data_IF_780909345225
#
_entry.id   IF_780909345225
#
_cell.length_a   1.000
_cell.length_b   1.000
_cell.length_c   1.000
_cell.angle_alpha   90.00
_cell.angle_beta   90.00
_cell.angle_gamma   90.00
#
_symmetry.space_group_name_H-M   'P 1'
#
loop_
_entity.id
_entity.type
_entity.pdbx_description
1 polymer ?
#
# COMPACT_ATOMS: atom_id res chain seq x y z
N UNK A 1 -10.27 -4.10 9.11
CA UNK A 1 -10.68 -3.38 10.06
C UNK A 1 -9.57 -1.79 9.72
N UNK A 2 -10.10 -0.44 10.21
CA UNK A 2 -8.90 1.05 9.75
C UNK A 2 -7.99 1.27 10.95
N UNK A 3 -6.87 1.17 10.61
CA UNK A 3 -6.12 1.33 11.71
C UNK A 3 -5.52 3.26 11.77
N UNK A 4 -5.94 3.80 12.49
CA UNK A 4 -5.06 5.13 11.66
C UNK A 4 -4.44 5.81 12.89
N UNK A 5 -3.17 6.04 12.30
CA UNK A 5 -2.01 6.11 12.71
C UNK A 5 -1.59 7.66 12.67
N UNK A 6 -1.96 8.08 11.70
CA UNK A 6 -1.96 9.47 11.53
C UNK A 6 -1.60 10.60 12.81
N UNK A 7 -2.47 10.46 13.56
CA UNK A 7 -2.62 11.18 14.84
C UNK A 7 -1.43 11.27 15.74
N UNK A 8 -1.00 9.79 15.85
CA UNK A 8 0.36 9.45 16.43
C UNK A 8 1.42 10.04 16.15
N UNK A 9 1.22 9.96 15.13
CA UNK A 9 2.70 10.71 14.15
C UNK A 9 2.81 11.80 14.09
N UNK A 10 1.22 12.61 14.04
CA UNK A 10 1.41 14.44 14.48
C UNK A 10 1.87 14.37 15.58
N UNK A 11 1.07 13.80 16.95
CA UNK A 11 1.95 14.10 18.22
C UNK A 11 3.59 13.86 18.32
N UNK A 12 3.48 13.22 17.20
CA UNK A 12 5.43 12.66 17.22
C UNK A 12 6.22 14.04 17.19
N UNK A 13 5.56 14.72 16.03
CA UNK A 13 6.29 15.90 15.95
C UNK A 13 6.10 17.33 16.63
N UNK A 14 4.62 17.12 17.58
CA UNK A 14 4.56 18.41 18.08
C UNK A 14 5.36 17.88 19.52
N UNK A 15 5.82 16.97 19.88
CA UNK A 15 7.05 16.92 21.06
C UNK A 15 8.06 17.44 20.95
N UNK A 16 8.69 17.65 22.43
CA UNK A 16 9.91 18.54 22.81
C UNK A 16 11.13 17.82 21.78
N UNK A 17 11.22 16.76 21.52
CA UNK A 17 11.99 15.85 21.23
C UNK A 17 11.44 14.85 19.62
N UNK A 18 11.26 15.27 18.95
CA UNK A 18 10.65 14.60 17.85
C UNK A 18 11.03 13.58 17.54
N UNK A 19 12.22 13.32 17.29
CA UNK A 19 12.91 11.80 17.12
C UNK A 19 13.01 10.75 17.90
N UNK A 20 13.26 11.44 19.19
CA UNK A 20 12.45 10.42 20.06
C UNK A 20 11.45 9.99 20.27
N UNK A 21 10.31 10.79 20.34
CA UNK A 21 8.88 10.63 20.08
C UNK A 21 8.56 9.52 18.63
N UNK A 22 9.19 9.75 17.69
CA UNK A 22 8.93 8.92 16.56
C UNK A 22 9.04 7.53 17.12
N UNK A 23 10.77 7.48 17.91
CA UNK A 23 11.35 6.27 18.16
C UNK A 23 10.25 5.45 19.11
N UNK A 24 9.40 5.98 19.76
CA UNK A 24 8.56 5.55 20.78
C UNK A 24 7.38 5.12 20.02
N UNK A 25 6.93 6.06 19.12
CA UNK A 25 6.28 5.68 17.68
C UNK A 25 6.49 4.44 17.19
N UNK A 26 7.73 3.98 16.46
CA UNK A 26 8.16 3.20 16.08
C UNK A 26 7.65 2.05 16.87
N UNK A 27 8.32 1.81 18.04
CA UNK A 27 8.39 1.07 19.16
C UNK A 27 6.91 0.47 19.57
N UNK A 28 6.00 1.27 19.88
CA UNK A 28 4.54 1.14 19.97
C UNK A 28 3.93 0.05 18.62
N UNK A 29 4.56 0.19 17.53
CA UNK A 29 3.83 -0.34 16.54
C UNK A 29 4.97 -1.10 15.79
N UNK A 30 5.97 -1.78 16.19
CA UNK A 30 7.18 -2.37 15.91
C UNK A 30 6.45 -3.51 14.83
N UNK A 31 5.57 -4.39 15.11
CA UNK A 31 5.47 -5.25 13.55
C UNK A 31 5.17 -5.14 13.17
N UNK A 32 4.22 -4.00 12.52
CA UNK A 32 3.93 -3.30 11.02
C UNK A 32 4.57 -2.29 10.59
N UNK A 33 5.12 -1.19 11.58
CA UNK A 33 6.37 -0.25 10.77
C UNK A 33 7.80 -1.23 10.80
N UNK A 34 8.11 -2.23 11.47
CA UNK A 34 9.39 -2.61 10.92
C UNK A 34 9.42 -3.63 9.16
N UNK A 35 7.86 -4.16 9.55
CA UNK A 35 7.94 -4.99 8.34
C UNK A 35 7.91 -4.00 6.81
N UNK A 36 7.08 -2.71 7.46
CA UNK A 36 7.11 -1.61 6.28
C UNK A 36 8.31 -0.95 5.95
N UNK A 37 9.55 -0.76 7.05
CA UNK A 37 10.41 0.13 6.62
C UNK A 37 11.32 -1.29 5.87
N UNK A 38 11.21 -2.46 6.69
CA UNK A 38 12.22 -3.86 5.94
C UNK A 38 12.09 -3.87 4.51
N UNK A 39 10.41 -4.19 3.90
CA UNK A 39 9.94 -3.98 2.56
C UNK A 39 10.11 -2.90 1.57
N UNK A 40 9.85 -1.41 2.22
CA UNK A 40 9.76 -0.66 1.36
C UNK A 40 10.98 0.61 1.71
N UNK A 41 11.65 0.43 2.52
CA UNK A 41 12.61 1.69 3.28
C UNK A 41 13.87 1.46 3.04
N UNK A 42 14.40 0.78 4.10
CA UNK A 42 15.87 0.06 4.95
C UNK A 42 15.18 -0.81 6.19
N UNK A 43 16.21 -1.49 6.33
CA UNK A 43 16.37 -2.53 7.64
C UNK A 43 16.79 -0.98 8.42
N UNK A 44 15.82 -1.70 9.77
CA UNK A 44 15.81 -0.30 11.04
C UNK A 44 16.90 -0.24 12.23
N UNK A 45 17.79 -1.54 11.80
CA UNK A 45 19.44 -1.54 12.43
C UNK A 45 20.57 -0.76 11.40
N UNK A 46 19.93 -0.44 10.26
CA UNK A 46 20.79 0.38 9.33
C UNK A 46 21.42 1.57 9.81
N UNK A 47 22.82 1.72 9.55
CA UNK A 47 22.89 3.07 10.09
C UNK A 47 22.88 4.18 9.28
N UNK A 48 22.19 4.21 8.08
CA UNK A 48 20.72 5.10 7.80
C UNK A 48 19.58 5.42 8.18
N UNK A 49 18.69 4.37 8.97
CA UNK A 49 17.89 4.74 9.95
C UNK A 49 17.51 5.94 10.57
N UNK A 50 18.41 6.26 11.21
CA UNK A 50 18.16 7.54 12.15
C UNK A 50 18.29 9.23 11.07
N UNK A 51 19.25 8.87 9.79
CA UNK A 51 18.98 10.01 9.15
C UNK A 51 17.42 10.18 8.47
N UNK A 52 17.03 8.74 8.07
CA UNK A 52 15.49 9.10 7.33
C UNK A 52 14.77 9.29 8.23
N UNK A 53 14.70 9.03 9.86
CA UNK A 53 13.73 9.52 11.23
C UNK A 53 13.72 10.96 11.03
N UNK A 54 14.80 11.27 11.15
CA UNK A 54 15.22 13.07 11.50
C UNK A 54 15.00 13.78 10.20
N UNK A 55 15.17 13.32 8.89
CA UNK A 55 14.60 13.80 7.54
C UNK A 55 12.58 13.61 7.51
N UNK A 56 12.17 12.60 8.05
CA UNK A 56 10.88 12.82 8.23
C UNK A 56 10.13 13.45 9.42
N UNK A 57 11.00 13.10 10.88
CA UNK A 57 10.43 14.27 11.40
C UNK A 57 10.40 15.89 11.31
N UNK A 58 11.59 16.33 10.32
CA UNK A 58 12.02 17.46 10.54
C UNK A 58 10.82 18.06 9.15
N UNK A 59 10.75 17.26 8.36
CA UNK A 59 9.76 17.90 7.18
C UNK A 59 8.63 18.82 7.28
N UNK A 60 8.51 19.72 6.78
CA UNK A 60 7.20 20.63 6.44
C UNK A 60 6.07 19.93 6.38
N UNK A 61 5.27 19.82 7.32
CA UNK A 61 3.85 18.99 7.07
C UNK A 61 2.46 20.14 7.22
N UNK A 62 2.84 21.18 6.63
CA UNK A 62 1.58 22.02 5.91
C UNK A 62 0.65 21.67 4.72
N UNK A 63 1.23 20.75 3.60
CA UNK A 63 0.47 20.34 2.84
C UNK A 63 -0.56 18.86 3.78
N UNK A 64 0.02 17.87 4.49
CA UNK A 64 -0.64 17.00 5.16
C UNK A 64 -1.37 17.57 5.97
N UNK A 65 -1.36 19.11 6.92
CA UNK A 65 -2.37 19.22 7.97
C UNK A 65 -3.64 20.05 6.91
N UNK A 66 -3.26 20.62 5.89
CA UNK A 66 -3.98 20.98 4.73
C UNK A 66 -5.18 19.85 3.89
N UNK A 67 -4.40 19.13 4.05
CA UNK A 67 -5.08 17.31 3.59
C UNK A 67 -6.33 17.05 4.38
N UNK A 68 -5.81 17.09 6.13
CA UNK A 68 -6.42 16.35 6.82
C UNK A 68 -7.84 17.41 7.34
N UNK A 69 -7.12 18.91 7.26
CA UNK A 69 -8.86 19.87 7.43
C UNK A 69 -9.64 19.92 6.25
N UNK A 70 -9.13 19.17 5.59
CA UNK A 70 -9.83 19.68 3.72
C UNK A 70 -10.90 18.10 3.62
N UNK A 71 -10.06 17.38 4.13
CA UNK A 71 -10.84 15.67 3.13
C UNK A 71 -11.16 14.84 4.34
N UNK A 72 -12.04 14.08 4.22
CA UNK A 72 -12.53 13.22 5.33
C UNK A 72 -11.81 11.79 5.10
N UNK A 73 -10.40 11.99 5.17
CA UNK A 73 -9.39 10.35 4.59
C UNK A 73 -10.22 9.30 5.63
N UNK A 74 -10.30 9.81 6.54
CA UNK A 74 -11.05 8.22 7.41
C UNK A 74 -12.37 7.83 7.20
N UNK A 75 -13.25 8.59 6.69
CA UNK A 75 -14.56 8.23 6.03
C UNK A 75 -14.21 7.56 4.58
N UNK A 76 -13.40 8.27 3.64
CA UNK A 76 -13.11 7.37 2.64
C UNK A 76 -12.24 5.99 2.41
N UNK A 77 -11.85 6.27 3.71
CA UNK A 77 -11.03 4.41 3.69
C UNK A 77 -12.08 3.60 4.37
N UNK A 78 -12.82 4.00 5.19
CA UNK A 78 -14.13 3.28 5.95
C UNK A 78 -14.85 2.94 4.71
N UNK A 79 -15.36 3.87 4.12
CA UNK A 79 -16.07 3.44 2.81
C UNK A 79 -15.57 2.24 2.10
N UNK A 80 -14.15 2.51 1.58
CA UNK A 80 -13.31 2.02 0.81
C UNK A 80 -13.28 0.59 1.33
N UNK A 81 -13.12 0.14 2.79
CA UNK A 81 -12.66 -0.83 3.17
C UNK A 81 -14.19 -1.81 3.25
N UNK A 82 -15.50 -1.42 3.22
CA UNK A 82 -17.08 -2.40 3.41
C UNK A 82 -16.88 -2.49 2.13
N UNK A 83 -16.53 -1.94 0.39
CA UNK A 83 -16.65 -1.84 -0.67
C UNK A 83 -15.65 -3.21 -1.16
N UNK A 84 -14.32 -3.16 -0.58
CA UNK A 84 -13.38 -4.10 -0.51
C UNK A 84 -14.05 -5.23 0.00
N UNK A 85 -14.68 -5.55 1.01
CA UNK A 85 -15.37 -6.61 1.83
C UNK A 85 -16.21 -6.93 1.17
N UNK A 86 -16.90 -6.09 0.36
CA UNK A 86 -18.46 -6.34 0.22
C UNK A 86 -18.00 -7.47 -1.33
N UNK A 87 -17.01 -6.74 -2.16
CA UNK A 87 -16.49 -7.30 -3.59
C UNK A 87 -15.74 -8.79 -3.61
N UNK A 88 -15.08 -8.76 -2.27
CA UNK A 88 -13.75 -9.87 -2.72
C UNK A 88 -14.42 -11.05 -1.60
N UNK A 89 -15.12 -10.84 -0.63
CA UNK A 89 -15.89 -11.63 0.20
C UNK A 89 -14.94 -12.35 1.09
N UNK A 90 -13.61 -11.68 1.71
CA UNK A 90 -12.88 -12.04 2.51
C UNK A 90 -12.84 -13.55 3.52
N UNK A 91 -12.44 -14.55 3.18
CA UNK A 91 -12.78 -14.97 4.02
C UNK A 91 -11.63 -15.14 5.33
N UNK A 92 -10.86 -14.41 5.74
CA UNK A 92 -9.81 -14.23 6.66
C UNK A 92 -10.04 -11.89 6.44
N UNK A 93 -9.92 -11.97 7.88
CA UNK A 93 -9.84 -10.61 8.19
C UNK A 93 -8.01 -9.55 7.94
N UNK A 94 -8.52 -8.48 7.33
CA UNK A 94 -7.44 -7.57 6.86
C UNK A 94 -7.57 -6.67 7.23
N UNK A 95 -6.19 -5.67 7.46
CA UNK A 95 -6.16 -4.16 8.58
C UNK A 95 -5.91 -3.12 7.34
N UNK A 96 -6.35 -2.51 7.34
CA UNK A 96 -6.10 -0.88 7.03
C UNK A 96 -5.82 0.02 7.06
N UNK A 97 -3.92 0.32 7.25
CA UNK A 97 -3.00 1.40 7.90
C UNK A 97 -3.30 2.67 7.70
N UNK A 98 -4.28 3.64 7.47
CA UNK A 98 -3.53 5.36 7.24
C UNK A 98 -2.18 5.43 8.29
N UNK A 99 -1.19 6.05 7.76
CA UNK A 99 -0.21 6.56 8.18
C UNK A 99 0.33 7.32 7.65
N UNK A 100 1.82 8.14 8.29
CA UNK A 100 2.29 8.55 7.09
C UNK A 100 3.94 7.85 7.42
N UNK A 101 4.39 7.82 6.07
CA UNK A 101 5.35 6.72 5.88
C UNK A 101 6.72 8.12 5.85
N UNK A 102 8.07 7.49 5.25
CA UNK A 102 8.87 8.53 5.25
C UNK A 102 9.40 8.23 3.94
N UNK A 103 8.71 8.30 2.92
CA UNK A 103 8.59 8.67 1.80
C UNK A 103 9.35 7.43 0.63
N UNK A 104 8.92 6.49 0.84
CA UNK A 104 9.66 5.07 0.03
C UNK A 104 8.85 4.55 -0.32
N UNK A 105 7.08 4.52 -0.23
CA UNK A 105 6.11 3.76 -0.84
C UNK A 105 4.78 4.91 -0.12
N UNK A 106 3.63 4.64 -1.31
CA UNK A 106 2.40 6.00 -1.29
C UNK A 106 1.76 4.92 -1.00
N UNK A 107 1.74 3.46 -1.12
CA UNK A 107 0.87 2.16 -0.71
C UNK A 107 1.33 1.09 -0.52
N UNK A 108 1.34 0.63 0.02
CA UNK A 108 1.90 -0.91 0.02
C UNK A 108 0.80 -2.18 0.73
N UNK A 109 1.40 -3.45 0.56
CA UNK A 109 0.92 -4.63 1.04
C UNK A 109 1.87 -4.98 2.12
N UNK A 110 1.25 -6.15 3.17
CA UNK A 110 2.10 -6.82 4.04
C UNK A 110 1.22 -8.07 4.42
N UNK A 111 1.89 -8.62 5.10
CA UNK A 111 1.56 -10.01 5.96
C UNK A 111 2.53 -10.29 7.39
N UNK A 112 1.79 -9.64 8.33
CA UNK A 112 2.75 -9.66 9.45
C UNK A 112 1.81 -10.75 9.92
N UNK A 113 2.60 -11.86 10.96
CA UNK A 113 1.90 -12.97 11.84
C UNK A 113 0.67 -13.88 10.94
N UNK A 114 0.39 -13.62 9.58
CA UNK A 114 -0.35 -14.27 8.71
C UNK A 114 -1.45 -13.47 8.60
N UNK A 115 -1.75 -12.32 9.33
CA UNK A 115 -2.84 -11.19 9.12
C UNK A 115 -2.16 -10.34 7.84
N UNK A 116 -3.37 -10.35 6.89
CA UNK A 116 -3.05 -9.45 5.58
C UNK A 116 -3.24 -7.51 5.94
N UNK A 117 -2.15 -6.82 5.60
CA UNK A 117 -1.98 -5.33 5.84
C UNK A 117 -1.80 -4.62 4.67
N UNK A 118 -2.39 -3.59 4.35
CA UNK A 118 -2.44 -2.64 3.75
C UNK A 118 -2.21 -1.55 4.45
N UNK A 119 -1.27 -0.78 3.98
CA UNK A 119 -0.99 0.42 4.33
C UNK A 119 -1.09 1.61 3.32
N UNK A 120 -1.40 3.09 3.73
CA UNK A 120 -1.68 3.81 2.71
C UNK A 120 -0.66 4.99 3.46
N UNK A 121 -0.02 6.04 2.82
CA UNK A 121 1.12 6.71 3.10
C UNK A 121 0.71 8.33 2.55
N UNK A 122 -0.42 8.88 3.98
CA UNK A 122 -1.05 10.11 3.23
C UNK A 122 -0.10 11.05 2.88
N UNK A 123 1.30 11.35 3.48
CA UNK A 123 2.45 12.19 2.55
C UNK A 123 2.27 12.54 1.32
N UNK A 124 2.14 10.93 0.60
CA UNK A 124 1.94 10.96 -1.09
C UNK A 124 0.66 11.66 -1.47
N UNK A 125 -0.42 11.93 -1.00
CA UNK A 125 -1.61 12.00 -1.58
C UNK A 125 -2.04 13.52 -1.03
N UNK A 126 -1.50 14.36 -0.73
CA UNK A 126 -1.58 16.04 -0.87
C UNK A 126 -1.66 16.77 -1.46
N UNK A 127 -2.00 16.04 -2.78
CA UNK A 127 -2.39 16.93 -3.64
C UNK A 127 -1.32 17.92 -4.51
N UNK A 128 0.12 17.96 -3.66
CA UNK A 128 1.25 18.69 -4.03
C UNK A 128 2.52 18.23 -3.80
N UNK A 129 3.45 17.95 -4.27
CA UNK A 129 4.50 17.23 -4.34
C UNK A 129 5.24 18.18 -3.35
N UNK A 130 6.32 17.04 -2.26
CA UNK A 130 6.85 18.08 -1.26
C UNK A 130 7.77 16.82 -1.02
N UNK A 131 9.15 17.69 -1.38
CA UNK A 131 10.41 17.14 -1.70
C UNK A 131 11.14 17.19 -0.05
N UNK A 132 10.76 17.76 1.21
CA UNK A 132 10.72 17.16 2.48
C UNK A 132 10.61 15.54 2.49
N UNK A 133 9.25 15.75 2.80
CA UNK A 133 8.60 14.67 2.50
C UNK A 133 9.27 13.51 1.62
N UNK A 134 9.68 13.86 0.23
CA UNK A 134 9.37 12.59 -0.93
C UNK A 134 8.00 12.35 -1.02
N UNK A 135 6.80 13.22 -1.11
CA UNK A 135 5.48 13.14 -0.89
C UNK A 135 5.67 13.36 -2.59
N UNK A 136 4.98 12.58 -3.34
CA UNK A 136 4.37 12.64 -4.91
C UNK A 136 3.60 13.54 -5.17
N UNK A 137 2.53 14.15 -4.29
CA UNK A 137 1.38 15.06 -4.57
C UNK A 137 0.29 14.09 -5.34
N UNK A 138 0.22 13.09 -5.27
CA UNK A 138 -1.02 12.62 -5.58
C UNK A 138 -2.11 13.21 -4.95
N UNK A 139 -3.31 13.02 -6.15
CA UNK A 139 -4.51 14.08 -5.41
C UNK A 139 -5.50 13.16 -4.35
N UNK A 140 -6.35 13.09 -3.71
CA UNK A 140 -6.77 12.88 -2.45
C UNK A 140 -7.66 11.78 -3.10
N UNK A 141 -8.23 12.13 -4.07
CA UNK A 141 -9.24 10.97 -5.23
C UNK A 141 -8.61 9.64 -4.79
N UNK A 142 -7.42 9.80 -5.39
CA UNK A 142 -6.65 8.10 -5.66
C UNK A 142 -7.08 7.11 -4.34
N UNK A 143 -7.06 7.88 -3.15
CA UNK A 143 -7.12 7.40 -2.04
C UNK A 143 -7.78 5.76 -2.29
N UNK A 144 -9.05 5.79 -2.69
CA UNK A 144 -9.83 4.75 -2.68
C UNK A 144 -9.40 3.79 -3.26
N UNK A 145 -8.33 4.00 -4.59
CA UNK A 145 -8.16 3.06 -5.45
C UNK A 145 -6.74 2.46 -5.12
N UNK A 146 -6.11 3.11 -4.63
CA UNK A 146 -4.97 2.57 -3.55
C UNK A 146 -5.11 1.38 -2.81
N UNK A 147 -5.98 2.07 -1.59
CA UNK A 147 -6.25 1.44 -0.78
C UNK A 147 -6.86 -0.05 -1.14
N UNK A 148 -7.90 -0.06 -1.98
CA UNK A 148 -8.56 -1.33 -2.72
C UNK A 148 -7.77 -2.10 -3.61
N UNK A 149 -6.63 -1.67 -4.42
CA UNK A 149 -5.58 -2.69 -4.35
C UNK A 149 -4.74 -2.79 -3.67
N UNK A 150 -4.08 -2.71 -2.66
CA UNK A 150 -3.58 -3.09 -1.69
C UNK A 150 -4.23 -4.42 -1.15
N UNK A 151 -5.69 -4.33 -0.84
CA UNK A 151 -6.65 -5.04 0.22
C UNK A 151 -6.16 -6.26 -1.01
N UNK A 152 -6.59 -6.23 -2.13
CA UNK A 152 -6.85 -7.40 -3.07
C UNK A 152 -4.99 -8.44 -3.03
N UNK A 153 -4.46 -7.42 -3.03
CA UNK A 153 -3.29 -8.44 -2.42
C UNK A 153 -3.07 -9.27 -0.75
N UNK A 154 -3.83 -8.36 -0.10
CA UNK A 154 -3.47 -9.02 1.08
C UNK A 154 -4.81 -10.36 1.55
N UNK A 155 -5.86 -10.02 0.36
CA UNK A 155 -7.19 -11.23 0.43
C UNK A 155 -6.28 -12.20 -0.40
N UNK A 156 -5.48 -11.93 -1.60
CA UNK A 156 -4.98 -13.06 -2.40
C UNK A 156 -4.10 -13.79 -1.37
N UNK A 157 -3.09 -12.91 -0.53
CA UNK A 157 -2.19 -13.89 0.32
C UNK A 157 -2.56 -14.40 1.35
N UNK A 158 -3.47 -14.45 1.96
CA UNK A 158 -4.34 -14.55 3.33
C UNK A 158 -5.41 -15.69 3.12
N UNK A 159 -5.93 -15.66 1.85
CA UNK A 159 -7.09 -16.90 1.50
C UNK A 159 -6.34 -18.36 1.84
N UNK A 160 -7.24 -19.14 2.83
CA UNK A 160 -6.52 -20.73 2.64
C UNK A 160 -7.34 -21.21 1.24
N UNK A 161 -8.04 -20.94 0.16
CA UNK A 161 -8.27 -21.20 -0.67
C UNK A 161 -7.48 -20.45 -2.28
N UNK A 162 -6.60 -19.73 -1.80
CA UNK A 162 -5.72 -19.00 -2.21
C UNK A 162 -4.86 -20.18 -3.19
N UNK A 163 -4.48 -19.72 -4.42
CA UNK A 163 -3.55 -20.96 -5.68
C UNK A 163 -2.38 -19.98 -5.74
N UNK A 164 -2.42 -18.72 -4.89
CA UNK A 164 -1.23 -17.87 -5.47
C UNK A 164 0.12 -18.71 -4.98
N UNK A 165 1.30 -18.38 -5.87
CA UNK A 165 2.44 -18.61 -5.86
C UNK A 165 3.08 -18.11 -4.85
N UNK A 166 2.67 -16.36 -4.67
CA UNK A 166 3.13 -15.54 -3.52
C UNK A 166 2.75 -16.26 -2.03
N UNK A 167 1.11 -16.65 -2.36
CA UNK A 167 0.37 -16.79 -0.63
C UNK A 167 1.34 -18.52 -0.09
N UNK A 168 1.94 -19.06 -0.87
CA UNK A 168 2.61 -20.35 -0.73
C UNK A 168 3.91 -19.92 -0.22
N UNK A 169 4.10 -19.03 -0.84
CA UNK A 169 5.59 -18.24 -0.24
C UNK A 169 5.43 -17.72 0.86
N UNK A 170 4.56 -16.86 1.56
CA UNK A 170 4.20 -16.44 2.25
C UNK A 170 3.95 -17.34 3.57
N UNK A 171 3.44 -18.70 3.35
CA UNK A 171 3.43 -19.64 4.05
C UNK A 171 4.34 -20.22 4.59
N UNK A 172 5.07 -20.82 3.46
CA UNK A 172 6.55 -21.10 4.02
C UNK A 172 7.44 -20.43 4.64
N UNK A 173 7.49 -18.95 4.49
CA UNK A 173 8.12 -17.97 5.50
C UNK A 173 7.50 -17.54 7.23
N UNK A 174 6.45 -18.68 7.57
CA UNK A 174 5.24 -18.54 8.98
C UNK A 174 5.01 -17.20 8.67
N UNK A 175 3.76 -17.21 7.20
CA UNK A 175 2.98 -16.17 7.48
C UNK A 175 3.68 -14.60 7.78
N UNK A 176 4.84 -14.73 7.08
CA UNK A 176 5.24 -13.23 6.79
C UNK A 176 5.45 -13.14 5.29
N UNK A 177 5.52 -11.56 5.18
CA UNK A 177 5.52 -10.92 3.58
C UNK A 177 6.63 -10.12 3.72
N UNK A 178 7.88 -10.94 2.76
CA UNK A 178 9.20 -10.10 2.31
C UNK A 178 8.73 -9.75 0.65
N UNK A 179 9.08 -8.42 0.30
CA UNK A 179 8.79 -8.25 -0.99
C UNK A 179 10.33 -9.11 -1.96
N UNK A 180 11.39 -9.03 -1.47
CA UNK A 180 12.71 -9.55 -1.97
C UNK A 180 12.64 -11.03 -2.24
N UNK A 181 12.17 -11.97 -1.53
CA UNK A 181 11.69 -13.29 -0.99
C UNK A 181 10.86 -13.58 -2.11
N UNK A 182 9.76 -12.94 -1.94
CA UNK A 182 8.93 -13.18 -3.16
C UNK A 182 8.69 -12.49 -4.63
N UNK A 183 9.72 -11.15 -4.46
CA UNK A 183 9.79 -11.15 -6.21
C UNK A 183 11.13 -12.00 -6.67
N UNK A 184 12.01 -12.28 -5.66
CA UNK A 184 12.84 -13.71 -6.34
C UNK A 184 12.38 -14.87 -6.34
N UNK A 185 11.17 -15.50 -6.13
CA UNK A 185 10.58 -16.64 -6.13
C UNK A 185 9.86 -16.90 -6.66
N UNK A 186 8.79 -16.09 -6.74
CA UNK A 186 7.44 -15.97 -7.77
C UNK A 186 7.82 -15.64 -9.47
N UNK A 187 7.26 -16.56 -9.91
CA UNK A 187 6.87 -16.40 -11.12
C UNK A 187 6.65 -14.91 -11.77
N UNK A 188 7.30 -14.85 -12.92
CA UNK A 188 6.65 -13.30 -13.99
C UNK A 188 5.51 -13.58 -13.99
N UNK A 189 4.82 -14.34 -14.44
CA UNK A 189 3.60 -14.83 -14.69
C UNK A 189 2.53 -14.86 -13.68
N UNK A 190 3.15 -14.98 -12.39
CA UNK A 190 2.86 -15.02 -10.90
C UNK A 190 2.17 -13.78 -10.64
N UNK A 191 3.58 -12.92 -11.19
CA UNK A 191 3.24 -11.18 -10.35
C UNK A 191 3.01 -10.47 -11.16
N UNK A 192 2.67 -11.00 -12.92
CA UNK A 192 1.48 -10.44 -13.82
C UNK A 192 0.26 -10.56 -13.32
N UNK A 193 -0.55 -11.32 -12.87
CA UNK A 193 -1.41 -11.60 -12.13
C UNK A 193 -1.93 -11.24 -11.39
N UNK A 194 -1.02 -11.46 -10.18
CA UNK A 194 -1.43 -10.21 -8.91
C UNK A 194 -1.34 -9.17 -9.28
N UNK A 195 -0.68 -8.18 -10.04
CA UNK A 195 -1.02 -7.15 -10.17
C UNK A 195 -2.26 -6.50 -11.10
N UNK A 196 -2.19 -7.53 -12.47
CA UNK A 196 -3.67 -7.21 -12.83
C UNK A 196 -4.87 -7.69 -11.85
N UNK A 197 -5.14 -8.07 -11.30
CA UNK A 197 -6.01 -8.58 -10.08
C UNK A 197 -6.35 -7.35 -9.23
N UNK A 198 -5.19 -7.14 -8.79
CA UNK A 198 -5.39 -5.95 -8.00
C UNK A 198 -5.74 -4.74 -8.59
N UNK A 199 -5.13 -4.56 -9.98
CA UNK A 199 -5.88 -3.34 -10.56
C UNK A 199 -7.43 -3.79 -11.04
N UNK A 200 -7.68 -4.93 -11.28
CA UNK A 200 -9.01 -5.50 -11.68
C UNK A 200 -9.86 -4.93 -10.84
N UNK A 201 -9.96 -5.05 -9.57
CA UNK A 201 -10.72 -5.02 -8.02
C UNK A 201 -10.54 -3.83 -7.83
N UNK A 202 -9.68 -2.81 -7.89
CA UNK A 202 -9.59 -1.14 -7.36
C UNK A 202 -10.57 -0.32 -8.53
N UNK A 203 -10.47 -0.76 -9.26
CA UNK A 203 -11.27 -0.20 -10.67
C UNK A 203 -12.74 -0.68 -10.53
N UNK A 204 -13.30 -1.69 -9.82
CA UNK A 204 -14.54 -2.24 -9.84
C UNK A 204 -14.49 -1.33 -8.30
N UNK A 205 -14.06 -0.99 -7.36
CA UNK A 205 -13.98 -0.56 -6.12
C UNK A 205 -14.40 0.74 -6.10
N UNK A 206 -13.66 1.59 -7.06
CA UNK A 206 -13.23 3.06 -7.14
C UNK A 206 -13.46 3.05 -8.45
N UNK A 207 -14.53 3.47 -8.89
CA UNK A 207 -15.00 3.53 -10.55
C UNK A 207 -14.76 5.15 -11.05
N UNK A 208 -14.57 5.57 -12.18
CA UNK A 208 -14.68 6.74 -12.50
C UNK A 208 -13.15 7.55 -12.47
N UNK A 209 -11.93 6.57 -12.44
CA UNK A 209 -11.10 7.39 -12.60
C UNK A 209 -10.42 6.70 -13.60
N UNK A 210 -9.19 7.75 -13.78
CA UNK A 210 -8.80 7.46 -15.25
C UNK A 210 -7.40 6.43 -15.15
N UNK A 211 -7.34 5.23 -15.44
CA UNK A 211 -6.10 5.02 -15.24
C UNK A 211 -4.59 5.53 -15.35
N UNK A 212 -4.37 6.39 -16.42
CA UNK A 212 -3.07 6.74 -16.02
C UNK A 212 -2.69 7.97 -14.75
N UNK A 213 -4.05 7.89 -14.27
CA UNK A 213 -3.60 8.61 -12.71
C UNK A 213 -3.20 8.16 -11.96
N UNK A 214 -3.68 6.25 -11.72
CA UNK A 214 -3.15 5.46 -11.27
C UNK A 214 -2.20 4.58 -11.44
N UNK A 215 -1.33 4.72 -12.64
CA UNK A 215 -0.34 4.20 -13.12
C UNK A 215 0.86 5.21 -13.28
N UNK A 216 1.11 5.81 -12.80
CA UNK A 216 1.95 7.44 -12.82
C UNK A 216 2.58 7.38 -14.28
N UNK A 217 2.17 7.06 -15.17
CA UNK A 217 2.47 6.88 -16.49
C UNK A 217 1.95 8.33 -17.12
N UNK A 218 3.07 8.86 -17.84
CA UNK A 218 2.68 9.59 -18.76
C UNK A 218 1.47 9.38 -19.90
N UNK A 219 0.71 10.34 -20.65
CA UNK A 219 -0.43 9.69 -21.21
C UNK A 219 -0.33 9.05 -22.18
N UNK A 220 1.70 9.39 -23.21
CA UNK A 220 1.93 8.73 -24.18
C UNK A 220 2.40 6.86 -23.33
N UNK A 221 3.17 6.87 -22.53
CA UNK A 221 3.58 5.91 -22.17
C UNK A 221 2.14 4.67 -21.74
N UNK A 222 1.08 5.43 -20.98
CA UNK A 222 -0.28 4.53 -20.94
C UNK A 222 -0.56 4.21 -22.45
N UNK A 223 -0.97 5.28 -23.67
CA UNK A 223 -1.83 4.40 -24.79
C UNK A 223 -0.66 3.49 -25.14
N UNK A 224 0.71 3.00 -25.12
CA UNK A 224 1.30 2.30 -25.54
C UNK A 224 0.72 1.10 -24.71
N UNK A 225 0.97 1.02 -23.32
CA UNK A 225 0.27 -0.30 -22.67
C UNK A 225 -0.66 -0.91 -23.29
N UNK A 226 -1.89 0.17 -23.28
CA UNK A 226 -3.25 0.02 -23.76
C UNK A 226 -3.38 -0.76 -25.00
N UNK A 227 -2.41 -0.65 -25.77
CA UNK A 227 -2.04 -1.11 -27.43
C UNK A 227 -1.47 -2.35 -27.05
N UNK A 228 -0.58 -2.87 -25.86
CA UNK A 228 -0.23 -4.13 -25.46
C UNK A 228 -1.26 -4.80 -24.64
N UNK A 229 -2.26 -4.38 -24.19
CA UNK A 229 -2.99 -4.49 -23.13
C UNK A 229 -4.20 -5.39 -24.16
N UNK A 230 -4.59 -5.53 -24.56
CA UNK A 230 -5.67 -6.86 -25.59
C UNK A 230 -4.69 -7.78 -26.32
N UNK A 231 -3.32 -7.35 -26.39
CA UNK A 231 -2.28 -8.83 -26.45
C UNK A 231 -2.21 -9.62 -25.32
N UNK A 232 -2.00 -9.05 -24.07
CA UNK A 232 -1.46 -9.42 -22.95
C UNK A 232 -2.90 -10.49 -22.50
N UNK A 233 -3.74 -9.45 -22.30
CA UNK A 233 -5.39 -10.12 -21.71
C UNK A 233 -5.70 -11.22 -22.77
N UNK A 234 -5.25 -11.04 -23.86
CA UNK A 234 -5.79 -12.85 -24.47
C UNK A 234 -4.71 -14.30 -23.89
N UNK A 235 -3.54 -13.67 -23.98
CA UNK A 235 -2.63 -14.52 -23.10
C UNK A 235 -3.39 -14.89 -21.40
N UNK A 236 -3.67 -13.72 -21.01
CA UNK A 236 -3.52 -14.20 -19.45
C UNK A 236 -5.39 -13.87 -19.19
N UNK A 237 -6.03 -14.22 -19.79
CA UNK A 237 -7.35 -14.50 -19.11
C UNK A 237 -8.02 -15.68 -19.31
N UNK A 238 -7.53 -16.45 -19.70
CA UNK A 238 -7.86 -18.09 -19.98
C UNK A 238 -6.86 -18.73 -17.85
N UNK A 239 -5.85 -17.56 -17.80
CA UNK A 239 -5.22 -17.94 -16.40
C UNK A 239 -5.95 -17.03 -15.30
N UNK A 240 -6.65 -15.76 -15.60
CA UNK A 240 -7.55 -15.28 -14.65
C UNK A 240 -8.62 -16.17 -14.19
N UNK A 241 -9.23 -16.85 -15.52
CA UNK A 241 -10.26 -18.28 -14.98
C UNK A 241 -10.11 -19.05 -14.12
N UNK A 242 -8.64 -19.15 -14.04
CA UNK A 242 -7.82 -20.68 -13.44
C UNK A 242 -6.99 -20.26 -12.10
N UNK A 243 -6.53 -18.85 -11.98
CA UNK A 243 -6.06 -18.69 -11.48
C UNK A 243 -6.36 -16.67 -10.47
N UNK A 244 -7.22 -16.40 -10.90
CA UNK A 244 -7.64 -14.75 -10.80
C UNK A 244 -7.99 -14.86 -9.33
N UNK A 245 -8.95 -15.58 -9.12
CA UNK A 245 -9.39 -16.01 -7.37
C UNK A 245 -8.73 -17.38 -7.04
N UNK A 246 -8.33 -18.01 -7.54
CA UNK A 246 -8.16 -19.69 -7.38
C UNK A 246 -8.86 -20.24 -8.64
#
# INVERSE_FOLDING_TARGET
>A
MLINLVPQFLASLEATDPAEAYRRYLDDHLPVLSAYWHNYILDLDSPHADDVIHRAVSADRRDLRALLDGHDVVGVAEETIRRCEDLYRSDRPFDVYLMVGVGGANAGELVVGGRGIAFVCLEHFTGRPNHESLGLGLRPELLPLWIAHEVAHTVRYTSPDSRSEIARIIHEMNGAYDFWETGSRATLRELMVNEGLAIAGSRIVAPGLEPWEYYGFLRRQYRRLRQLEAFLMRVVEGELDKSGLG
#
